data_IF_832088778880
#
_entry.id   IF_832088778880
#
_cell.length_a   1.000
_cell.length_b   1.000
_cell.length_c   1.000
_cell.angle_alpha   90.00
_cell.angle_beta   90.00
_cell.angle_gamma   90.00
#
_symmetry.space_group_name_H-M   'P 1'
#
loop_
_entity.id
_entity.type
_entity.pdbx_description
1 polymer ?
#
# COMPACT_ATOMS: atom_id res chain seq x y z
N UNK A 1 20.06 -3.13 -25.16
CA UNK A 1 18.82 -3.28 -24.37
C UNK A 1 19.49 -4.31 -22.93
N UNK A 2 19.61 -3.43 -22.39
CA UNK A 2 20.23 -4.36 -20.94
C UNK A 2 18.78 -5.17 -20.29
N UNK A 3 19.16 -6.44 -20.58
CA UNK A 3 18.57 -7.76 -19.69
C UNK A 3 18.62 -7.12 -17.99
N UNK A 4 17.63 -6.76 -17.51
CA UNK A 4 17.85 -6.90 -16.50
C UNK A 4 18.16 -8.28 -15.47
N UNK A 5 18.28 -8.66 -14.83
CA UNK A 5 18.38 -10.09 -14.30
C UNK A 5 16.81 -10.44 -13.38
N UNK A 6 16.09 -11.33 -13.55
CA UNK A 6 14.67 -11.55 -13.22
C UNK A 6 14.74 -12.37 -12.26
N UNK A 7 15.77 -11.83 -10.99
CA UNK A 7 15.58 -12.07 -9.59
C UNK A 7 14.48 -11.49 -9.16
N UNK A 8 13.58 -12.80 -8.27
CA UNK A 8 12.36 -12.74 -7.42
C UNK A 8 12.97 -11.85 -6.15
N UNK A 9 12.14 -10.74 -6.06
CA UNK A 9 12.28 -10.03 -4.98
C UNK A 9 11.74 -10.79 -3.49
N UNK A 10 11.01 -11.25 -3.23
CA UNK A 10 11.30 -12.09 -2.17
C UNK A 10 11.87 -13.10 -2.02
N UNK A 11 12.75 -13.89 -2.95
CA UNK A 11 13.83 -14.87 -2.96
C UNK A 11 13.85 -15.14 -1.63
N UNK A 12 14.68 -14.11 -0.68
CA UNK A 12 15.22 -14.48 1.04
C UNK A 12 13.99 -14.54 1.25
N UNK A 13 12.74 -13.98 1.33
CA UNK A 13 12.14 -14.30 2.66
C UNK A 13 11.05 -14.91 2.80
N UNK A 14 10.67 -15.85 1.62
CA UNK A 14 10.57 -17.02 2.22
C UNK A 14 11.20 -18.64 2.49
N UNK A 15 12.50 -18.11 2.98
CA UNK A 15 13.32 -18.39 3.94
C UNK A 15 12.98 -17.88 5.46
N UNK A 16 12.77 -17.23 5.66
CA UNK A 16 12.54 -16.11 6.98
C UNK A 16 11.22 -16.77 7.81
N UNK A 17 10.23 -17.28 6.81
CA UNK A 17 8.54 -17.17 7.02
C UNK A 17 9.13 -18.89 7.19
N UNK A 18 10.09 -19.91 7.33
CA UNK A 18 10.51 -21.51 7.57
C UNK A 18 10.05 -21.64 9.35
N UNK A 19 8.77 -22.17 9.21
CA UNK A 19 8.80 -23.30 10.39
C UNK A 19 9.77 -24.64 9.79
N UNK A 20 10.92 -24.92 10.68
CA UNK A 20 11.82 -25.84 10.21
C UNK A 20 11.56 -27.33 9.39
N UNK A 21 11.60 -27.28 8.06
CA UNK A 21 11.39 -28.36 7.51
C UNK A 21 12.07 -28.15 5.71
N UNK A 22 13.01 -29.19 5.56
CA UNK A 22 13.74 -29.00 4.05
C UNK A 22 12.69 -29.75 3.55
N UNK A 23 11.61 -29.57 3.49
CA UNK A 23 10.86 -30.44 2.48
C UNK A 23 10.05 -28.74 1.59
N UNK A 24 10.24 -28.08 2.13
CA UNK A 24 9.33 -27.07 1.48
C UNK A 24 10.12 -26.13 0.30
N UNK A 25 11.14 -26.41 -0.27
CA UNK A 25 11.91 -26.33 -1.30
C UNK A 25 11.63 -27.24 -2.30
N UNK A 26 11.11 -28.45 -2.13
CA UNK A 26 10.76 -29.58 -3.44
C UNK A 26 9.45 -29.58 -3.54
N UNK A 27 8.75 -28.88 -2.48
CA UNK A 27 7.20 -28.62 -2.68
C UNK A 27 7.12 -27.08 -3.32
N UNK A 28 7.69 -26.41 -3.63
CA UNK A 28 8.01 -24.83 -4.09
C UNK A 28 8.11 -25.37 -5.76
N UNK A 29 8.92 -25.80 -5.77
CA UNK A 29 9.46 -26.04 -7.57
C UNK A 29 8.23 -27.18 -8.10
N UNK A 30 7.28 -27.78 -7.29
CA UNK A 30 6.18 -28.40 -7.83
C UNK A 30 5.48 -26.91 -7.95
N UNK A 31 5.36 -26.76 -7.43
CA UNK A 31 3.92 -25.90 -7.44
C UNK A 31 4.08 -24.86 -8.52
N UNK A 32 5.58 -24.32 -8.77
CA UNK A 32 6.33 -23.64 -9.81
C UNK A 32 5.98 -23.95 -11.33
N UNK A 33 6.24 -25.22 -11.08
CA UNK A 33 6.31 -26.26 -12.30
C UNK A 33 4.86 -26.29 -12.57
N UNK A 34 4.05 -26.74 -11.36
CA UNK A 34 2.39 -26.86 -12.17
C UNK A 34 2.08 -25.49 -12.43
N UNK A 35 2.07 -24.42 -12.07
CA UNK A 35 1.88 -23.21 -12.68
C UNK A 35 2.44 -23.04 -13.99
N UNK A 36 3.43 -23.11 -14.19
CA UNK A 36 4.10 -23.06 -15.33
C UNK A 36 3.40 -23.89 -16.82
N UNK A 37 2.91 -25.36 -16.17
CA UNK A 37 1.86 -25.70 -16.64
C UNK A 37 0.47 -25.32 -17.53
N UNK A 38 0.30 -24.34 -16.28
CA UNK A 38 -1.31 -23.96 -16.60
C UNK A 38 -1.70 -22.99 -17.83
N UNK A 39 -0.52 -22.41 -18.08
CA UNK A 39 -0.57 -21.32 -19.83
C UNK A 39 -1.66 -20.12 -19.16
N UNK A 40 -1.46 -19.99 -17.70
CA UNK A 40 -2.10 -18.67 -17.30
C UNK A 40 -2.11 -17.67 -17.76
N UNK A 41 -2.85 -16.60 -18.35
CA UNK A 41 -2.30 -14.93 -19.18
C UNK A 41 -2.97 -14.71 -17.66
N UNK A 42 -1.15 -14.37 -16.91
CA UNK A 42 -1.42 -13.15 -16.08
C UNK A 42 -1.95 -11.76 -16.05
N UNK A 43 -3.07 -11.09 -15.93
CA UNK A 43 -3.73 -9.72 -15.54
C UNK A 43 -3.51 -9.20 -14.05
N UNK A 44 -3.00 -7.92 -14.02
CA UNK A 44 -3.30 -7.38 -12.70
C UNK A 44 -4.37 -7.57 -11.96
N UNK A 45 -5.96 -7.80 -12.50
CA UNK A 45 -6.77 -8.06 -12.46
C UNK A 45 -6.88 -9.81 -11.54
N UNK A 46 -6.32 -10.28 -12.15
CA UNK A 46 -6.03 -12.33 -11.69
C UNK A 46 -5.08 -11.86 -10.43
N UNK A 47 -4.13 -11.09 -10.41
CA UNK A 47 -3.19 -11.46 -9.40
C UNK A 47 -3.49 -10.56 -7.87
N UNK A 48 -4.87 -9.25 -8.52
CA UNK A 48 -5.30 -8.88 -7.48
C UNK A 48 -6.87 -10.00 -6.86
N UNK A 49 -7.00 -10.48 -7.47
CA UNK A 49 -8.36 -11.85 -6.95
C UNK A 49 -7.52 -12.71 -6.11
N UNK A 50 -6.33 -13.15 -6.84
CA UNK A 50 -5.58 -14.21 -6.16
C UNK A 50 -5.40 -13.79 -4.53
N UNK A 51 -4.35 -12.85 -4.64
CA UNK A 51 -4.30 -11.89 -3.33
C UNK A 51 -5.44 -11.89 -2.48
N UNK A 52 -6.54 -11.07 -3.10
CA UNK A 52 -7.84 -11.15 -2.16
C UNK A 52 -8.43 -12.22 -1.77
N UNK A 53 -8.45 -12.96 -2.50
CA UNK A 53 -9.11 -14.54 -1.94
C UNK A 53 -8.08 -15.53 -1.09
N UNK A 54 -6.84 -15.22 -0.94
CA UNK A 54 -6.15 -15.69 0.02
C UNK A 54 -6.02 -15.20 1.78
N UNK A 55 -6.29 -13.59 1.24
CA UNK A 55 -6.70 -13.04 2.69
C UNK A 55 -7.63 -13.03 3.07
N UNK A 56 -8.80 -13.03 2.60
CA UNK A 56 -10.53 -13.27 2.95
C UNK A 56 -10.65 -14.87 4.05
N UNK A 57 -10.12 -15.93 3.59
CA UNK A 57 -10.34 -17.57 3.63
C UNK A 57 -9.22 -17.90 4.71
N UNK A 58 -8.36 -16.98 5.11
CA UNK A 58 -7.42 -17.57 6.17
C UNK A 58 -6.05 -18.43 5.71
N UNK A 59 -5.74 -17.78 4.26
CA UNK A 59 -4.58 -18.14 4.06
C UNK A 59 -3.48 -18.40 4.54
N UNK A 60 -2.49 -18.71 4.64
CA UNK A 60 -1.06 -18.47 4.81
C UNK A 60 -0.83 -17.02 3.69
N UNK A 61 -0.17 -16.36 4.75
CA UNK A 61 0.55 -14.85 4.36
C UNK A 61 1.89 -15.19 3.56
N UNK A 62 2.40 -16.60 3.79
CA UNK A 62 3.56 -17.22 2.64
C UNK A 62 3.19 -17.55 1.18
N UNK A 63 1.87 -17.93 1.07
CA UNK A 63 1.17 -18.20 -0.10
C UNK A 63 0.85 -17.64 -0.80
N UNK A 64 0.25 -16.45 -0.53
CA UNK A 64 -0.09 -15.12 -0.84
C UNK A 64 1.36 -14.40 -1.62
N UNK A 65 2.30 -14.30 -0.76
CA UNK A 65 3.62 -13.90 -1.26
C UNK A 65 4.52 -14.93 -2.25
N UNK A 66 4.29 -15.93 -1.87
CA UNK A 66 4.98 -17.13 -3.29
C UNK A 66 4.61 -17.07 -4.54
N UNK A 67 2.96 -16.52 -4.18
CA UNK A 67 2.18 -16.15 -5.78
C UNK A 67 2.36 -14.96 -6.24
N UNK A 68 3.12 -14.00 -5.32
CA UNK A 68 3.29 -12.73 -6.02
C UNK A 68 4.70 -13.17 -6.29
N UNK A 69 5.81 -13.63 -6.13
CA UNK A 69 7.14 -13.14 -6.52
C UNK A 69 6.79 -14.22 -7.81
N UNK A 70 6.36 -15.60 -7.75
CA UNK A 70 6.12 -16.28 -9.20
C UNK A 70 5.55 -15.85 -10.13
N UNK A 71 4.59 -14.94 -9.53
CA UNK A 71 3.73 -14.03 -10.76
C UNK A 71 4.90 -12.83 -11.60
N UNK A 72 5.30 -12.16 -10.75
CA UNK A 72 6.58 -11.62 -10.68
C UNK A 72 7.88 -11.87 -11.81
N UNK A 73 7.71 -12.92 -12.08
CA UNK A 73 9.19 -13.88 -12.37
C UNK A 73 8.64 -13.96 -13.88
N UNK A 74 7.12 -14.36 -14.11
CA UNK A 74 6.76 -14.63 -15.69
C UNK A 74 7.63 -13.26 -16.60
N UNK A 75 7.57 -13.63 -17.96
CA UNK A 75 8.16 -12.99 -18.90
C UNK A 75 7.40 -11.76 -19.37
N UNK A 76 5.78 -12.27 -19.32
CA UNK A 76 4.56 -11.32 -19.68
C UNK A 76 3.70 -10.57 -19.14
N UNK A 77 4.59 -10.50 -17.72
CA UNK A 77 3.91 -9.84 -16.46
C UNK A 77 4.88 -8.78 -16.01
N UNK A 78 4.23 -7.90 -15.27
CA UNK A 78 4.96 -7.07 -14.16
C UNK A 78 3.79 -6.39 -13.35
N UNK A 79 4.49 -6.51 -11.84
CA UNK A 79 3.62 -6.14 -11.04
C UNK A 79 3.27 -4.84 -11.25
N UNK A 80 2.12 -3.90 -10.82
CA UNK A 80 1.49 -3.04 -10.77
C UNK A 80 1.48 -2.10 -9.68
N UNK A 81 1.26 -0.78 -8.87
CA UNK A 81 1.22 -0.22 -7.97
C UNK A 81 0.16 -0.64 -7.20
N UNK A 82 -1.03 -1.45 -7.39
CA UNK A 82 -1.90 -2.00 -7.10
C UNK A 82 -2.05 -3.32 -6.44
N UNK A 83 -0.92 -4.20 -7.00
CA UNK A 83 -0.66 -5.51 -6.56
C UNK A 83 0.75 -5.77 -5.79
N UNK A 84 1.48 -4.65 -5.07
CA UNK A 84 2.32 -4.49 -4.65
C UNK A 84 1.40 -3.94 -3.43
N UNK A 85 0.85 -2.56 -3.64
CA UNK A 85 -0.27 -2.02 -2.06
C UNK A 85 -0.97 -3.40 -1.84
N UNK A 86 -1.47 -3.97 -2.46
CA UNK A 86 -2.12 -5.76 -2.08
C UNK A 86 -1.34 -6.50 -1.00
N UNK A 87 -0.01 -6.64 -1.03
CA UNK A 87 0.84 -7.56 -0.19
C UNK A 87 1.00 -6.17 0.91
N UNK A 88 1.01 -5.03 0.77
CA UNK A 88 1.72 -4.49 1.89
C UNK A 88 0.33 -4.49 2.55
N UNK A 89 -0.99 -4.49 2.20
CA UNK A 89 -2.09 -4.55 2.86
C UNK A 89 -2.66 -6.31 3.91
N UNK A 90 -1.73 -6.95 3.00
CA UNK A 90 -1.83 -8.30 3.73
C UNK A 90 -1.07 -8.48 4.31
N UNK A 91 0.92 -8.02 4.45
CA UNK A 91 1.74 -7.66 5.46
C UNK A 91 0.99 -7.09 6.73
N UNK A 92 0.33 -5.89 5.99
CA UNK A 92 0.10 -4.68 7.48
C UNK A 92 -1.14 -5.44 8.47
N UNK A 93 -2.23 -5.89 7.97
CA UNK A 93 -3.04 -6.68 8.80
C UNK A 93 -2.48 -7.95 9.30
N UNK A 94 -1.77 -8.67 8.89
CA UNK A 94 -0.76 -9.73 9.55
C UNK A 94 0.31 -9.79 10.45
N UNK A 95 0.20 -8.36 10.95
CA UNK A 95 1.52 -7.91 11.82
C UNK A 95 2.91 -8.02 11.40
N UNK A 96 3.03 -8.44 10.04
CA UNK A 96 4.63 -8.55 9.18
C UNK A 96 5.59 -8.07 9.27
N UNK A 97 5.46 -6.70 9.66
CA UNK A 97 6.65 -5.36 8.99
C UNK A 97 7.79 -5.64 8.85
N UNK A 98 8.58 -6.85 9.92
CA UNK A 98 9.73 -6.78 9.21
C UNK A 98 9.96 -7.56 8.01
N UNK A 99 9.13 -7.83 7.92
CA UNK A 99 9.01 -8.75 6.12
C UNK A 99 9.01 -7.52 5.40
N UNK A 100 8.07 -6.86 5.56
CA UNK A 100 7.78 -5.53 4.49
C UNK A 100 8.89 -4.38 4.47
N UNK A 101 9.36 -4.78 5.69
CA UNK A 101 10.16 -3.26 5.77
C UNK A 101 11.55 -3.74 4.92
N UNK A 102 12.27 -5.35 5.04
CA UNK A 102 13.38 -6.17 4.56
C UNK A 102 12.87 -6.06 3.01
N UNK A 103 11.77 -6.04 2.21
CA UNK A 103 11.73 -5.94 1.20
C UNK A 103 11.80 -4.86 0.31
N UNK A 104 11.24 -3.65 1.38
CA UNK A 104 11.18 -2.23 0.87
C UNK A 104 12.81 -2.11 0.60
N UNK A 105 13.71 -2.40 1.61
CA UNK A 105 15.49 -2.10 1.79
C UNK A 105 15.58 -2.71 0.71
N UNK A 106 15.29 -3.76 0.05
CA UNK A 106 15.65 -4.82 -0.97
C UNK A 106 15.34 -4.22 -2.68
N UNK A 107 14.24 -3.91 -2.07
CA UNK A 107 13.56 -2.88 -3.25
C UNK A 107 14.44 -1.82 -3.63
N UNK A 108 14.78 -1.08 -2.77
CA UNK A 108 15.69 0.03 -3.43
C UNK A 108 16.87 0.02 -3.76
N UNK A 109 16.92 -1.07 -4.55
CA UNK A 109 18.04 -1.44 -5.60
C UNK A 109 18.45 -0.73 -6.68
N UNK A 110 19.48 -0.39 -6.93
CA UNK A 110 19.34 0.42 -8.15
C UNK A 110 18.71 -0.09 -9.91
N UNK A 111 18.87 -1.52 -9.82
CA UNK A 111 18.65 -2.35 -10.70
C UNK A 111 16.92 -2.41 -10.74
N UNK A 112 16.56 -2.03 -9.87
CA UNK A 112 14.94 -1.59 -10.08
C UNK A 112 14.54 -0.11 -10.39
N UNK A 113 15.25 0.67 -10.77
CA UNK A 113 15.24 2.38 -11.26
C UNK A 113 15.06 2.04 -12.61
N UNK A 114 14.33 1.14 -13.54
CA UNK A 114 14.14 1.57 -14.40
C UNK A 114 12.56 2.27 -14.99
N UNK A 115 11.79 2.11 -14.44
CA UNK A 115 10.82 2.63 -13.91
C UNK A 115 10.67 3.32 -12.87
N UNK A 116 11.34 4.80 -12.44
CA UNK A 116 11.73 5.60 -11.45
C UNK A 116 9.87 5.95 -11.09
N UNK A 117 9.88 6.41 -11.76
CA UNK A 117 7.73 7.08 -10.61
C UNK A 117 7.14 5.65 -10.15
N UNK A 118 7.25 4.85 -10.70
CA UNK A 118 6.89 2.99 -9.98
C UNK A 118 7.69 2.96 -8.78
N UNK A 119 8.87 3.09 -8.94
CA UNK A 119 9.98 2.46 -7.92
C UNK A 119 9.72 4.07 -6.93
N UNK A 120 9.59 4.54 -7.10
CA UNK A 120 9.14 5.90 -5.51
C UNK A 120 7.67 5.94 -5.23
N UNK A 121 6.91 5.50 -6.23
CA UNK A 121 5.84 5.37 -5.66
C UNK A 121 5.37 4.12 -4.81
N UNK A 122 5.72 3.08 -5.23
CA UNK A 122 5.78 1.68 -4.04
C UNK A 122 6.90 2.14 -3.01
N UNK A 123 7.77 2.71 -3.05
CA UNK A 123 8.86 3.29 -2.19
C UNK A 123 7.50 3.74 -0.60
N UNK A 124 7.42 5.06 -1.30
CA UNK A 124 6.33 6.47 -0.19
C UNK A 124 5.25 5.17 0.30
N UNK A 125 4.43 4.80 -0.22
CA UNK A 125 3.01 3.70 -0.28
C UNK A 125 3.75 2.67 1.14
N UNK A 126 4.69 1.72 0.47
CA UNK A 126 5.70 0.95 1.41
C UNK A 126 5.79 1.26 2.72
N UNK A 127 6.74 2.50 2.64
CA UNK A 127 7.12 2.86 3.88
C UNK A 127 5.92 3.69 4.92
N UNK A 128 5.01 4.33 4.35
CA UNK A 128 3.52 4.39 4.62
C UNK A 128 2.71 3.35 5.45
N UNK A 129 2.75 2.67 4.65
CA UNK A 129 1.71 1.48 5.38
C UNK A 129 2.91 0.45 6.41
N UNK A 130 4.17 -0.07 6.45
CA UNK A 130 5.12 -0.13 7.26
C UNK A 130 4.83 1.02 8.50
N UNK A 131 4.30 2.20 8.92
CA UNK A 131 4.40 3.06 10.00
C UNK A 131 5.79 3.33 9.91
N UNK A 132 6.15 3.95 8.37
CA UNK A 132 8.22 4.41 8.77
C UNK A 132 7.50 5.79 8.03
N UNK A 133 6.49 6.76 8.79
CA UNK A 133 6.22 8.28 8.05
C UNK A 133 7.21 9.07 7.38
N UNK A 134 8.63 8.85 8.59
CA UNK A 134 9.42 9.75 7.92
C UNK A 134 10.42 9.32 7.04
N UNK A 135 10.78 7.88 6.85
CA UNK A 135 11.12 7.45 5.16
C UNK A 135 10.61 8.02 4.48
N UNK A 136 9.07 7.64 4.31
CA UNK A 136 7.91 7.78 3.45
C UNK A 136 8.17 9.37 2.84
N UNK A 137 8.10 9.90 3.77
CA UNK A 137 8.79 12.06 3.69
C UNK A 137 9.68 11.82 2.59
N UNK A 138 10.76 10.93 3.05
CA UNK A 138 11.98 10.90 2.47
C UNK A 138 11.93 10.56 1.06
N UNK A 139 11.62 9.57 1.18
CA UNK A 139 11.34 9.08 -0.38
C UNK A 139 10.16 9.70 -1.52
N UNK A 140 9.52 10.79 -0.47
CA UNK A 140 8.29 11.52 -1.39
C UNK A 140 9.07 12.67 -1.54
N UNK A 141 9.94 13.38 -0.77
CA UNK A 141 10.97 14.92 -1.32
C UNK A 141 11.77 14.14 -2.30
N UNK A 142 12.48 12.99 -2.43
CA UNK A 142 13.49 12.93 -3.42
C UNK A 142 12.88 12.25 -4.54
N UNK A 143 11.50 11.65 -4.70
CA UNK A 143 10.65 11.71 -5.63
C UNK A 143 10.63 13.00 -6.51
N UNK A 144 10.07 14.01 -5.63
CA UNK A 144 9.82 15.29 -6.03
C UNK A 144 11.09 15.85 -6.73
N UNK A 145 12.03 16.11 -5.90
CA UNK A 145 13.26 16.80 -6.62
C UNK A 145 13.78 15.81 -8.08
N UNK A 146 13.09 14.74 -8.15
CA UNK A 146 13.30 14.49 -10.12
C UNK A 146 11.91 14.75 -10.59
N UNK A 147 11.16 15.68 -10.76
CA UNK A 147 10.30 16.09 -11.13
C UNK A 147 9.08 15.11 -11.01
N UNK A 148 8.77 14.11 -9.98
CA UNK A 148 8.09 13.00 -10.20
C UNK A 148 7.08 13.05 -8.90
N UNK A 149 5.72 12.52 -8.99
CA UNK A 149 4.76 12.37 -8.47
C UNK A 149 3.89 11.37 -8.37
N UNK A 150 3.32 11.45 -7.04
CA UNK A 150 2.43 10.49 -6.72
C UNK A 150 0.42 10.46 -7.17
N UNK A 151 0.03 9.42 -7.55
CA UNK A 151 -0.84 9.33 -7.82
C UNK A 151 -1.81 9.45 -7.10
N UNK A 152 -3.33 9.78 -7.05
CA UNK A 152 -4.68 10.16 -6.28
C UNK A 152 -4.48 9.43 -5.36
N UNK A 153 -4.68 8.22 -5.92
CA UNK A 153 -4.51 6.93 -4.71
C UNK A 153 -3.63 6.96 -3.89
N UNK A 154 -1.98 6.94 -4.30
CA UNK A 154 -0.97 7.25 -3.23
C UNK A 154 -0.94 8.05 -2.45
N UNK A 155 -1.29 9.24 -3.20
CA UNK A 155 -2.03 9.92 -2.23
C UNK A 155 -2.78 9.83 -1.37
N UNK A 156 -3.98 9.26 -1.73
CA UNK A 156 -4.57 9.07 -0.02
C UNK A 156 -4.11 7.97 0.68
N UNK A 157 -3.29 6.98 0.22
CA UNK A 157 -3.05 6.37 0.84
C UNK A 157 -1.82 6.96 2.29
N UNK A 158 -0.70 7.50 1.44
CA UNK A 158 -0.05 8.20 2.29
C UNK A 158 -0.71 9.62 3.37
N UNK A 159 -1.37 9.98 3.12
CA UNK A 159 -1.98 11.08 3.82
C UNK A 159 -2.77 10.05 4.81
N UNK A 160 -3.78 9.14 4.60
CA UNK A 160 -4.15 8.21 5.70
C UNK A 160 -3.20 7.51 6.81
N UNK A 161 -2.05 7.04 6.08
CA UNK A 161 -0.69 6.67 6.99
C UNK A 161 -0.24 7.74 8.14
N UNK A 162 -0.24 8.94 7.51
CA UNK A 162 0.57 9.83 8.31
C UNK A 162 -0.67 10.17 9.09
N UNK A 163 -1.59 10.32 9.18
CA UNK A 163 -3.15 10.49 9.82
C UNK A 163 -3.08 9.25 11.05
N UNK A 164 -2.62 8.09 11.15
CA UNK A 164 -2.35 6.64 11.66
C UNK A 164 -0.89 6.95 12.16
N UNK A 165 -0.30 7.40 12.33
CA UNK A 165 1.22 7.69 12.78
C UNK A 165 0.94 9.05 13.71
N UNK A 166 0.01 9.67 13.72
CA UNK A 166 0.17 11.38 14.01
C UNK A 166 0.63 12.16 13.85
N UNK A 167 1.23 11.80 12.74
CA UNK A 167 2.21 12.92 11.89
C UNK A 167 1.49 14.44 11.24
N UNK A 168 0.82 15.04 12.47
CA UNK A 168 -0.39 15.82 11.70
C UNK A 168 -0.17 17.19 10.71
N UNK A 169 1.46 17.57 11.34
CA UNK A 169 2.08 18.94 10.74
C UNK A 169 2.62 18.23 9.24
N UNK A 170 2.96 16.79 8.56
CA UNK A 170 2.86 16.54 7.54
C UNK A 170 0.83 16.02 6.86
N UNK A 171 0.48 16.04 7.66
CA UNK A 171 -1.06 16.20 6.90
C UNK A 171 -1.28 17.22 6.54
N UNK A 172 -0.93 18.10 7.14
CA UNK A 172 -1.69 19.33 6.22
C UNK A 172 -0.70 19.86 5.25
N UNK A 173 0.05 19.58 5.08
CA UNK A 173 1.56 19.55 3.95
C UNK A 173 0.85 18.69 3.08
N UNK A 174 0.30 17.43 3.10
CA UNK A 174 0.20 16.78 1.86
C UNK A 174 -1.39 16.66 1.39
N UNK A 175 -2.38 17.09 2.57
CA UNK A 175 -3.66 17.80 2.27
C UNK A 175 -3.90 19.09 1.36
N UNK A 176 -2.92 20.13 1.06
CA UNK A 176 -2.64 20.60 0.77
C UNK A 176 -2.21 20.61 -0.70
N UNK A 177 -1.03 19.74 -0.82
CA UNK A 177 -0.79 18.72 -2.35
C UNK A 177 -1.76 18.38 -3.01
N UNK A 178 -2.42 17.60 -2.44
CA UNK A 178 -3.64 16.82 -2.86
C UNK A 178 -4.85 18.28 -3.70
N UNK A 179 -4.97 19.15 -2.68
CA UNK A 179 -5.73 20.05 -3.27
C UNK A 179 -5.52 20.78 -4.58
N UNK A 180 -4.12 21.31 -4.47
CA UNK A 180 -3.27 21.76 -5.59
C UNK A 180 -3.08 21.12 -6.91
N UNK A 181 -3.48 19.41 -6.88
CA UNK A 181 -3.61 18.86 -7.82
C UNK A 181 -4.55 18.61 -8.30
N UNK A 182 -5.98 19.26 -7.54
CA UNK A 182 -7.30 18.54 -8.22
C UNK A 182 -7.42 17.10 -7.65
N UNK A 183 -6.71 16.92 -6.74
CA UNK A 183 -6.58 15.36 -6.52
C UNK A 183 -7.95 15.17 -5.28
N UNK A 184 -8.53 16.45 -4.97
CA UNK A 184 -9.72 16.76 -4.18
C UNK A 184 -10.89 15.60 -4.22
N UNK A 185 -11.03 14.66 -3.24
CA UNK A 185 -12.38 13.51 -2.58
C UNK A 185 -13.32 13.61 -1.77
N UNK A 186 -14.23 12.84 -1.92
CA UNK A 186 -14.69 12.21 -0.29
C UNK A 186 -13.55 11.43 0.46
N UNK A 187 -13.36 10.79 -0.24
CA UNK A 187 -12.14 10.07 0.60
C UNK A 187 -11.28 11.16 1.16
N UNK A 188 -10.09 12.13 0.45
CA UNK A 188 -9.23 13.25 1.31
C UNK A 188 -9.90 13.67 2.29
N UNK A 189 -11.36 13.62 2.36
CA UNK A 189 -12.70 14.35 3.50
C UNK A 189 -12.48 13.72 4.39
N UNK A 190 -12.60 12.30 4.11
CA UNK A 190 -12.71 11.33 5.41
C UNK A 190 -11.47 11.64 6.21
N UNK A 191 -10.49 11.33 5.34
CA UNK A 191 -9.05 11.33 6.31
C UNK A 191 -8.91 12.53 6.98
N UNK A 192 -9.00 13.75 6.66
CA UNK A 192 -9.33 15.06 7.51
C UNK A 192 -10.11 14.90 8.74
N UNK A 193 -11.40 14.61 8.25
CA UNK A 193 -12.26 14.34 9.31
C UNK A 193 -11.95 13.15 10.12
N UNK A 194 -11.38 11.85 10.09
CA UNK A 194 -10.48 11.33 10.56
C UNK A 194 -9.63 11.61 11.40
N UNK A 195 -8.17 12.87 10.81
CA UNK A 195 -7.50 13.36 11.19
C UNK A 195 -7.87 14.29 12.50
N UNK A 196 -8.92 14.90 12.63
CA UNK A 196 -9.41 16.04 13.35
C UNK A 196 -10.20 15.06 14.61
N UNK A 197 -10.51 14.03 14.52
CA UNK A 197 -11.37 12.73 15.80
C UNK A 197 -10.14 12.28 16.14
N UNK A 198 -8.48 11.86 15.66
CA UNK A 198 -7.69 11.78 16.03
C UNK A 198 -7.27 12.68 16.78
N UNK A 199 -6.85 13.86 16.82
CA UNK A 199 -6.64 14.76 17.50
C UNK A 199 -7.03 15.33 18.60
N UNK A 200 -8.57 14.71 19.01
CA UNK A 200 -10.12 15.15 19.93
C UNK A 200 -10.28 16.68 19.54
N UNK A 201 -10.10 17.29 18.56
CA UNK A 201 -10.71 18.39 17.93
C UNK A 201 -12.12 18.25 17.30
N UNK A 202 -13.21 17.77 18.03
CA UNK A 202 -14.71 17.84 17.83
C UNK A 202 -15.15 18.71 17.05
N UNK A 203 -15.26 19.54 17.64
CA UNK A 203 -15.28 20.91 17.16
C UNK A 203 -15.15 21.43 15.92
N UNK A 204 -13.36 21.48 15.87
CA UNK A 204 -13.44 22.03 14.36
C UNK A 204 -13.75 20.47 13.35
N UNK A 205 -13.86 19.15 13.76
CA UNK A 205 -14.30 18.26 13.04
C UNK A 205 -16.03 18.41 12.61
N UNK A 206 -16.49 18.75 13.14
CA UNK A 206 -18.16 19.37 13.01
C UNK A 206 -18.17 20.50 12.11
N UNK A 207 -17.24 21.88 12.58
CA UNK A 207 -17.41 22.96 11.43
C UNK A 207 -16.98 22.61 9.95
N UNK A 208 -15.96 21.50 10.22
CA UNK A 208 -15.53 21.30 8.65
C UNK A 208 -16.20 20.20 7.67
N UNK A 209 -17.43 19.93 8.49
CA UNK A 209 -17.79 18.66 7.89
C UNK A 209 -19.74 20.09 7.70
N UNK A 210 -20.15 20.52 8.40
CA UNK A 210 -20.91 21.73 7.85
C UNK A 210 -20.39 22.70 6.55
N UNK A 211 -19.19 23.37 6.41
CA UNK A 211 -19.05 23.80 5.24
C UNK A 211 -18.66 22.34 4.17
N UNK A 212 -18.27 21.73 4.18
CA UNK A 212 -18.66 20.53 2.94
C UNK A 212 -20.16 20.12 2.76
N UNK A 213 -21.14 20.23 3.51
CA UNK A 213 -22.20 20.27 3.33
C UNK A 213 -22.97 21.60 2.82
N UNK A 214 -22.05 22.85 3.03
CA UNK A 214 -22.76 23.81 2.54
C UNK A 214 -22.09 23.95 1.51
N UNK A 215 -20.80 23.56 0.50
CA UNK A 215 -20.45 23.10 -0.72
C UNK A 215 -21.21 21.97 -1.12
N UNK A 216 -22.04 21.21 -1.46
CA UNK A 216 -22.91 20.37 -1.66
C UNK A 216 -21.95 19.02 -1.83
N UNK A 217 -21.03 18.97 -0.86
CA UNK A 217 -20.19 17.80 -1.24
C UNK A 217 -21.22 16.66 -0.33
N UNK A 218 -22.16 15.54 -0.22
CA UNK A 218 -22.84 15.61 0.40
C UNK A 218 -23.15 14.24 1.05
N UNK A 219 -21.93 13.38 0.88
CA UNK A 219 -21.11 12.15 0.91
C UNK A 219 -21.13 11.49 2.36
N UNK A 220 -20.47 12.84 3.19
CA UNK A 220 -20.31 12.50 3.97
C UNK A 220 -21.71 12.80 6.03
N UNK A 221 -22.30 13.17 5.25
CA UNK A 221 -23.21 13.36 6.68
C UNK A 221 -24.04 11.55 7.07
N UNK A 222 -23.99 10.55 6.13
CA UNK A 222 -24.53 9.67 7.22
C UNK A 222 -23.16 8.84 7.67
N UNK A 223 -22.47 8.99 6.79
CA UNK A 223 -21.33 7.51 7.64
C UNK A 223 -20.78 8.82 9.04
N UNK A 224 -20.54 10.23 8.71
CA UNK A 224 -20.18 10.64 9.92
C UNK A 224 -20.34 10.86 11.46
N UNK A 225 -22.32 10.43 10.95
CA UNK A 225 -22.75 11.10 11.96
C UNK A 225 -23.59 9.54 12.75
N UNK A 226 -23.04 8.43 12.57
CA UNK A 226 -22.63 7.06 12.92
C UNK A 226 -21.11 7.37 13.50
N UNK A 227 -20.40 7.50 13.07
CA UNK A 227 -19.08 7.62 13.71
C UNK A 227 -19.04 8.74 14.91
N UNK A 228 -19.80 9.59 14.93
CA UNK A 228 -19.76 10.76 16.23
C UNK A 228 -20.50 10.24 17.44
N UNK A 229 -21.60 9.58 16.78
CA UNK A 229 -22.71 8.53 18.23
C UNK A 229 -22.11 7.69 18.94
N UNK A 230 -21.33 6.57 17.76
CA UNK A 230 -20.08 5.62 18.73
C UNK A 230 -19.05 6.32 19.23
N UNK A 231 -18.54 7.69 19.52
CA UNK A 231 -17.79 8.18 20.12
C UNK A 231 -17.98 9.20 21.54
N UNK A 232 -19.77 9.01 21.56
CA UNK A 232 -20.04 9.88 22.38
C UNK A 232 -21.03 8.65 23.28
N UNK A 233 -20.52 7.06 23.51
CA UNK A 233 -21.60 6.68 23.98
C UNK A 233 -20.63 5.36 24.46
N UNK A 234 -19.44 5.72 24.87
CA UNK A 234 -18.11 5.05 25.43
C UNK A 234 -17.41 5.89 27.07
#
# INVERSE_FOLDING_TARGET
>A
MVQVPRHSPLRPYLRHLKTHNNTDADARNAADTALSKLNLRLSESFVLEVLKYGHRNGFDVLSCLKFFDWAGRQPSFQHRRSTFYAVFKILSKSRLMSVMLDFLEKFMNPWWCVHRIRYYNTLVVGYAVAGKPYVALHMFGKMRFQGLDLDEFSYHVFLNALVEQGCFDAVEAIFKQIFLRGFESDITHLIMFKSMCKREKFDEAERYLERLVSQGKAVLKHIVREGCLRMQGG
#
